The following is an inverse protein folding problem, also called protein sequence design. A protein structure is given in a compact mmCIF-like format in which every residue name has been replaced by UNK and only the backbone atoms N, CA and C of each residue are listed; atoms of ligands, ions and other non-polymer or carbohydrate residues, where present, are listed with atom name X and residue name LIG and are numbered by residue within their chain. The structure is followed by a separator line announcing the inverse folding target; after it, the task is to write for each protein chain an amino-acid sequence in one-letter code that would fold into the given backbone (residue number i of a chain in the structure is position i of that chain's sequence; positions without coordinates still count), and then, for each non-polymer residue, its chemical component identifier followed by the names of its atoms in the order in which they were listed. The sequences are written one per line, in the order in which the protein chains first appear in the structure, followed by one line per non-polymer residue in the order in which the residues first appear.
data_IF_668367473059
#
_entry.id   IF_668367473059
#
_cell.length_a   1.000
_cell.length_b   1.000
_cell.length_c   1.000
_cell.angle_alpha   90.00
_cell.angle_beta   90.00
_cell.angle_gamma   90.00
#
_symmetry.space_group_name_H-M   'P 1'
#
loop_
_entity.id
_entity.type
_entity.pdbx_description
1 polymer ?
#
# COMPACT_ATOMS: atom_id res chain seq x y z
N UNK A 1 -0.30 -1.96 12.04
CA UNK A 1 -1.36 -3.50 12.24
C UNK A 1 -1.02 -4.19 11.55
N UNK A 2 -0.55 -4.60 10.15
CA UNK A 2 -0.15 -5.73 9.96
C UNK A 2 0.39 -6.97 10.89
N UNK A 3 1.29 -6.73 11.67
CA UNK A 3 2.10 -7.82 12.87
C UNK A 3 0.90 -8.02 13.86
N UNK A 4 -0.14 -7.32 13.97
CA UNK A 4 -0.91 -7.18 15.42
C UNK A 4 -1.93 -8.02 14.52
N UNK A 5 -2.22 -7.93 13.35
CA UNK A 5 -3.45 -9.15 12.74
C UNK A 5 -2.71 -10.16 12.35
N UNK A 6 -1.61 -10.62 12.12
CA UNK A 6 -0.93 -11.84 11.96
C UNK A 6 -0.47 -12.43 13.08
N UNK A 7 -0.48 -11.68 14.56
CA UNK A 7 -0.14 -12.11 15.54
C UNK A 7 -1.65 -12.72 16.81
N UNK A 8 -2.80 -11.94 16.17
CA UNK A 8 -3.76 -12.07 17.15
C UNK A 8 -4.81 -13.08 16.49
N UNK A 9 -4.51 -13.05 14.83
CA UNK A 9 -5.46 -13.89 14.26
C UNK A 9 -5.00 -15.78 14.14
N UNK A 10 -3.52 -15.92 14.12
CA UNK A 10 -3.17 -17.10 13.46
C UNK A 10 -1.88 -17.14 14.47
N UNK A 11 -1.52 -16.87 15.65
CA UNK A 11 -0.80 -17.18 16.89
C UNK A 11 0.79 -17.30 16.15
N UNK A 12 1.38 -16.37 15.09
CA UNK A 12 1.85 -16.70 13.81
C UNK A 12 3.14 -15.94 14.44
N UNK A 13 4.59 -16.96 15.15
CA UNK A 13 5.74 -16.66 15.69
C UNK A 13 6.19 -16.05 14.38
N UNK A 14 6.67 -14.64 14.81
CA UNK A 14 7.23 -13.81 13.96
C UNK A 14 8.82 -14.16 13.78
N UNK A 15 9.00 -14.82 14.85
CA UNK A 15 10.07 -15.30 14.94
C UNK A 15 11.24 -16.53 13.99
N UNK A 16 9.98 -16.78 13.36
CA UNK A 16 10.93 -18.44 12.53
C UNK A 16 10.85 -17.64 10.85
N UNK A 17 9.80 -16.21 10.76
CA UNK A 17 9.75 -15.76 9.20
C UNK A 17 10.37 -14.89 8.92
N UNK A 18 11.31 -14.57 9.28
CA UNK A 18 12.31 -12.97 8.62
C UNK A 18 12.05 -13.48 7.37
N UNK A 19 11.99 -14.36 6.17
CA UNK A 19 12.02 -14.21 4.69
C UNK A 19 10.31 -14.20 4.14
N UNK A 20 9.78 -14.03 5.25
CA UNK A 20 8.04 -13.92 4.62
C UNK A 20 8.00 -11.89 5.04
N UNK A 21 8.75 -11.31 6.08
CA UNK A 21 8.56 -9.90 6.21
C UNK A 21 9.33 -9.26 4.77
N UNK A 22 10.54 -10.00 4.43
CA UNK A 22 11.42 -9.49 3.27
C UNK A 22 10.36 -9.22 1.92
N UNK A 23 10.09 -10.80 1.69
CA UNK A 23 8.86 -10.97 0.67
C UNK A 23 8.44 -9.30 0.13
N UNK A 24 7.29 -8.95 0.79
CA UNK A 24 6.42 -7.45 0.67
C UNK A 24 7.37 -6.54 0.14
N UNK A 25 8.74 -6.63 0.49
CA UNK A 25 10.03 -5.19 0.11
C UNK A 25 10.58 -5.89 -0.75
N UNK A 26 10.94 -6.62 -1.58
CA UNK A 26 11.36 -7.39 -2.54
C UNK A 26 10.08 -7.49 -3.60
N UNK A 27 9.00 -7.95 -3.70
CA UNK A 27 8.12 -7.94 -4.46
C UNK A 27 7.27 -5.82 -4.67
N UNK A 28 7.63 -5.36 -3.35
CA UNK A 28 8.14 -3.76 -4.02
C UNK A 28 8.54 -3.40 -5.31
N UNK A 29 10.09 -3.83 -4.68
CA UNK A 29 11.12 -3.27 -5.54
C UNK A 29 10.58 -3.89 -6.86
N UNK A 30 10.70 -5.04 -7.25
CA UNK A 30 10.16 -5.38 -8.33
C UNK A 30 9.31 -4.89 -8.98
N UNK A 31 7.88 -4.58 -8.54
CA UNK A 31 6.74 -4.00 -9.06
C UNK A 31 6.82 -2.51 -9.23
N UNK A 32 7.87 -1.68 -8.86
CA UNK A 32 8.79 -0.16 -8.74
C UNK A 32 9.23 -0.36 -10.15
N UNK A 33 10.39 -1.08 -10.41
CA UNK A 33 10.93 -1.40 -11.60
C UNK A 33 9.85 -1.72 -12.56
N UNK A 34 8.78 -2.45 -12.60
CA UNK A 34 7.85 -2.85 -13.82
C UNK A 34 6.88 -1.71 -14.06
N UNK A 35 6.43 -1.34 -13.33
CA UNK A 35 6.06 0.46 -13.09
C UNK A 35 6.02 1.36 -14.06
N UNK A 36 7.79 1.85 -13.41
CA UNK A 36 8.63 2.32 -14.14
C UNK A 36 8.83 2.38 -15.70
N UNK A 37 9.06 1.00 -15.81
CA UNK A 37 9.26 0.41 -17.53
C UNK A 37 8.13 0.48 -18.51
N UNK A 38 7.05 0.33 -17.73
CA UNK A 38 5.73 0.35 -17.84
C UNK A 38 5.41 1.65 -18.24
N UNK A 39 5.47 2.63 -17.30
CA UNK A 39 4.99 4.16 -17.83
C UNK A 39 5.49 4.46 -18.80
N UNK A 40 7.36 4.32 -18.86
CA UNK A 40 8.22 4.55 -20.16
C UNK A 40 7.77 4.05 -21.23
N UNK A 41 7.30 2.66 -21.64
CA UNK A 41 6.58 2.06 -22.64
C UNK A 41 5.25 2.78 -22.77
N UNK A 42 4.39 2.89 -22.27
CA UNK A 42 3.08 4.08 -22.80
C UNK A 42 3.17 5.20 -22.92
N UNK A 43 4.77 5.74 -22.30
CA UNK A 43 4.91 7.14 -22.73
C UNK A 43 5.01 7.42 -23.99
N UNK A 44 6.52 6.02 -24.61
CA UNK A 44 7.21 6.02 -26.12
C UNK A 44 6.33 5.69 -26.65
N UNK A 45 5.29 4.95 -26.62
CA UNK A 45 3.88 4.75 -28.08
C UNK A 45 3.47 6.13 -28.32
N UNK A 46 3.32 6.75 -27.56
CA UNK A 46 2.15 8.46 -27.34
C UNK A 46 1.05 7.77 -27.82
N UNK A 47 0.41 6.87 -26.97
CA UNK A 47 -0.95 6.65 -27.35
C UNK A 47 -1.60 7.48 -26.08
N UNK A 48 -1.24 7.60 -24.78
CA UNK A 48 -1.59 8.22 -23.73
C UNK A 48 -0.80 9.43 -23.23
N UNK A 49 -1.44 10.40 -22.85
CA UNK A 49 -0.74 11.63 -22.02
C UNK A 49 -0.01 11.35 -20.67
N UNK A 50 1.16 11.68 -20.28
CA UNK A 50 1.24 11.41 -18.94
C UNK A 50 0.44 11.65 -17.94
N UNK A 51 -0.23 12.56 -18.08
CA UNK A 51 -1.48 12.99 -16.97
C UNK A 51 -2.52 11.66 -16.95
N UNK A 52 -2.97 10.91 -18.24
CA UNK A 52 -3.76 9.73 -17.92
C UNK A 52 -3.56 8.51 -17.94
N UNK A 53 -2.08 8.12 -18.02
CA UNK A 53 -1.29 7.09 -17.37
C UNK A 53 -1.32 7.47 -16.03
N UNK A 54 -0.92 8.43 -15.03
CA UNK A 54 -0.74 8.76 -13.85
C UNK A 54 -2.05 8.64 -13.20
N UNK A 55 -3.37 8.90 -13.78
CA UNK A 55 -4.49 8.67 -12.66
C UNK A 55 -5.24 7.26 -13.47
N UNK A 56 -4.93 6.52 -14.34
CA UNK A 56 -5.15 5.07 -14.63
C UNK A 56 -4.37 4.38 -13.40
N UNK A 57 -3.05 4.41 -13.66
CA UNK A 57 -2.08 3.85 -12.79
C UNK A 57 -2.52 4.26 -10.96
N UNK A 58 -3.02 5.70 -10.91
CA UNK A 58 -2.91 5.29 -9.46
C UNK A 58 -4.12 4.88 -9.18
N UNK A 59 -5.37 5.03 -9.83
CA UNK A 59 -6.73 4.72 -9.82
C UNK A 59 -6.79 3.48 -9.83
N UNK A 60 -6.32 2.39 -10.47
CA UNK A 60 -5.81 1.85 -10.81
C UNK A 60 -5.35 0.44 -9.34
N UNK A 61 -4.43 1.06 -8.84
CA UNK A 61 -3.60 0.56 -7.57
C UNK A 61 -4.65 0.88 -6.50
N UNK A 62 -5.32 1.73 -6.35
CA UNK A 62 -6.61 2.00 -4.80
C UNK A 62 -7.24 1.44 -5.38
N UNK A 63 -8.05 1.13 -6.39
CA UNK A 63 -9.42 0.41 -6.29
C UNK A 63 -9.01 -1.33 -5.94
N UNK A 64 -7.42 -1.93 -6.54
CA UNK A 64 -7.05 -3.45 -6.78
C UNK A 64 -6.23 -3.77 -4.94
N UNK A 65 -5.95 -2.25 -4.96
CA UNK A 65 -5.41 -2.60 -3.12
C UNK A 65 -6.65 -2.99 -2.53
N UNK A 66 -7.87 -1.83 -3.00
CA UNK A 66 -9.15 -2.04 -2.35
C UNK A 66 -9.97 -3.54 -2.14
N UNK A 67 -10.17 -3.97 -3.09
CA UNK A 67 -10.38 -5.30 -3.28
C UNK A 67 -9.69 -6.15 -2.68
N UNK A 68 -8.47 -6.44 -2.92
CA UNK A 68 -7.63 -7.29 -2.36
C UNK A 68 -7.32 -7.47 -0.72
N UNK A 69 -7.90 -6.03 -0.42
CA UNK A 69 -7.89 -6.20 1.46
C UNK A 69 -9.47 -6.13 1.85
N UNK A 70 -10.13 -6.02 0.97
CA UNK A 70 -11.73 -7.04 1.45
C UNK A 70 -11.75 -8.17 1.47
N UNK A 71 -11.01 -8.75 0.19
CA UNK A 71 -10.95 -9.94 -0.22
C UNK A 71 -10.14 -10.68 1.28
N UNK A 72 -8.66 -10.43 1.53
CA UNK A 72 -7.98 -10.76 2.58
C UNK A 72 -8.75 -10.87 4.13
N UNK A 73 -9.89 -9.85 4.14
CA UNK A 73 -10.68 -10.01 5.25
C UNK A 73 -11.88 -11.37 5.36
N UNK A 74 -12.03 -11.43 3.85
CA UNK A 74 -12.84 -12.55 3.87
C UNK A 74 -12.19 -14.02 3.50
N UNK A 75 -11.26 -14.31 3.20
CA UNK A 75 -10.13 -14.96 3.55
C UNK A 75 -10.08 -15.83 5.04
N UNK A 76 -10.22 -17.05 4.98
CA UNK A 76 -10.14 -18.04 6.40
C UNK A 76 -8.81 -18.29 6.37
N UNK A 77 -7.73 -18.27 5.48
CA UNK A 77 -6.79 -18.91 5.55
C UNK A 77 -5.49 -17.60 5.93
N UNK A 78 -4.38 -18.65 6.53
CA UNK A 78 -3.50 -17.71 7.20
C UNK A 78 -3.00 -16.98 5.73
N UNK A 79 -2.20 -17.82 5.57
CA UNK A 79 -1.52 -17.65 4.14
C UNK A 79 -2.09 -16.94 3.08
N UNK A 80 -3.26 -17.23 2.39
CA UNK A 80 -4.09 -16.73 1.59
C UNK A 80 -4.17 -14.79 1.89
N UNK A 81 -4.13 -14.95 3.21
CA UNK A 81 -4.78 -13.56 3.79
C UNK A 81 -3.89 -12.79 3.58
N UNK A 82 -2.06 -13.48 3.91
CA UNK A 82 -0.67 -12.96 4.04
C UNK A 82 -0.67 -12.45 2.54
N UNK A 83 -0.75 -13.28 1.69
CA UNK A 83 -0.47 -13.42 -0.18
C UNK A 83 -1.62 -12.35 -0.29
N UNK A 84 -2.65 -12.22 -0.28
CA UNK A 84 -2.84 -10.75 -0.85
C UNK A 84 -2.86 -10.01 -0.41
N UNK A 85 -2.56 -9.36 0.78
CA UNK A 85 -1.81 -8.17 1.41
C UNK A 85 -0.64 -7.70 0.75
N UNK A 86 0.45 -8.98 0.64
CA UNK A 86 2.04 -9.08 -0.34
C UNK A 86 1.81 -8.36 -1.70
N UNK A 87 0.40 -8.68 -1.94
CA UNK A 87 -0.14 -8.47 -3.89
C UNK A 87 -0.42 -7.35 -3.64
N UNK A 88 -1.61 -6.58 -2.60
CA UNK A 88 -2.15 -5.00 -2.11
C UNK A 88 -0.86 -4.48 -1.90
N UNK A 89 -0.41 -4.79 -1.14
CA UNK A 89 1.16 -3.46 -1.00
C UNK A 89 2.18 -3.67 -2.12
N UNK A 90 2.24 -4.71 -2.72
CA UNK A 90 3.06 -4.54 -4.13
C UNK A 90 2.31 -3.43 -5.34
N UNK A 91 0.84 -3.70 -5.17
CA UNK A 91 0.30 -2.65 -6.18
C UNK A 91 0.42 -1.47 -5.70
N UNK A 92 0.66 -0.98 -4.39
CA UNK A 92 0.59 0.44 -3.50
C UNK A 92 2.10 0.97 -4.50
N UNK A 93 2.74 -0.25 -4.57
CA UNK A 93 4.54 0.71 -5.76
C UNK A 93 3.88 1.17 -6.65
N UNK A 94 3.45 0.80 -7.49
CA UNK A 94 2.50 1.73 -8.55
C UNK A 94 2.00 2.85 -8.35
N UNK A 95 1.21 3.22 -7.51
CA UNK A 95 0.67 4.60 -7.10
C UNK A 95 1.27 5.50 -6.25
N UNK A 96 2.77 4.94 -6.02
CA UNK A 96 4.25 5.42 -5.42
C UNK A 96 4.67 6.31 -6.75
N UNK A 97 5.19 5.21 -7.54
CA UNK A 97 6.19 5.56 -8.76
C UNK A 97 5.33 6.52 -9.56
N UNK A 98 3.74 6.61 -9.81
CA UNK A 98 3.20 7.42 -9.93
C UNK A 98 3.38 8.50 -9.98
N UNK A 99 3.43 8.76 -8.69
CA UNK A 99 3.67 10.18 -7.23
C UNK A 99 4.59 10.80 -7.57
N UNK A 100 5.91 10.19 -7.75
CA UNK A 100 6.80 10.44 -7.80
C UNK A 100 7.16 11.13 -8.78
N UNK A 101 6.50 10.28 -10.16
CA UNK A 101 6.73 10.78 -11.58
C UNK A 101 5.90 11.85 -11.28
N UNK A 102 4.70 12.22 -11.15
CA UNK A 102 4.09 13.53 -11.17
C UNK A 102 4.81 14.52 -10.43
N UNK A 103 5.30 14.53 -9.43
CA UNK A 103 6.02 15.63 -8.65
C UNK A 103 7.51 16.25 -9.70
N UNK A 104 7.94 15.49 -10.08
CA UNK A 104 9.31 15.29 -11.06
C UNK A 104 9.17 16.73 -12.30
N UNK A 105 7.98 15.96 -12.84
CA UNK A 105 7.16 16.48 -14.19
C UNK A 105 6.64 18.04 -13.74
N UNK A 106 5.22 18.26 -12.64
CA UNK A 106 4.94 19.46 -12.58
C UNK A 106 6.21 20.57 -12.25
N UNK A 107 7.39 19.93 -11.00
CA UNK A 107 7.73 20.91 -10.89
C UNK A 107 9.24 20.56 -10.24
N UNK A 108 10.07 20.58 -11.28
CA UNK A 108 11.62 20.01 -11.32
C UNK A 108 12.19 20.99 -9.97
N UNK A 109 11.72 22.02 -10.05
CA UNK A 109 12.56 23.57 -9.00
C UNK A 109 11.92 23.19 -7.44
N UNK A 110 10.84 22.35 -7.05
CA UNK A 110 10.05 22.67 -6.52
C UNK A 110 9.94 21.57 -5.44
N UNK A 111 10.18 20.13 -6.25
CA UNK A 111 9.86 18.79 -6.60
C UNK A 111 10.59 18.29 -4.96
N UNK A 112 11.57 18.90 -4.38
CA UNK A 112 12.08 18.58 -2.85
C UNK A 112 10.99 18.69 -1.60
N UNK A 113 10.83 20.32 -2.07
CA UNK A 113 9.78 20.74 -0.49
C UNK A 113 8.44 19.86 -0.91
N UNK A 114 8.05 20.07 -2.05
CA UNK A 114 6.24 19.35 -2.32
C UNK A 114 6.44 17.91 -1.56
N UNK A 115 7.32 17.32 -1.85
CA UNK A 115 7.76 15.59 -1.63
C UNK A 115 8.03 15.75 -0.11
N UNK A 116 9.03 16.67 0.62
CA UNK A 116 8.91 16.78 2.05
C UNK A 116 7.91 17.00 2.66
N UNK A 117 6.52 18.36 2.48
CA UNK A 117 5.55 18.29 2.32
C UNK A 117 4.06 17.10 2.68
N UNK A 118 4.80 16.45 1.87
CA UNK A 118 4.06 14.80 1.14
C UNK A 118 4.43 14.35 2.05
N UNK A 119 5.55 13.76 2.79
CA UNK A 119 5.69 13.12 4.04
C UNK A 119 5.74 13.54 5.05
N UNK A 120 5.69 14.90 5.70
CA UNK A 120 5.24 15.27 6.80
C UNK A 120 4.17 15.07 7.24
N UNK A 121 2.81 15.20 5.76
CA UNK A 121 1.95 14.61 6.29
C UNK A 121 1.12 13.30 5.98
N UNK A 122 2.17 12.54 5.89
CA UNK A 122 2.52 10.79 5.77
C UNK A 122 2.83 10.48 7.07
N UNK A 123 3.55 11.15 7.48
CA UNK A 123 4.20 10.62 8.63
C UNK A 123 3.33 11.14 10.03
N UNK A 124 2.32 12.54 9.74
CA UNK A 124 1.65 12.61 11.03
C UNK A 124 0.55 11.51 10.99
N UNK A 125 -0.40 11.33 9.39
CA UNK A 125 -1.17 10.19 9.65
C UNK A 125 -0.71 8.63 9.92
N UNK A 126 0.42 8.29 9.31
CA UNK A 126 0.94 7.30 9.99
C UNK A 126 1.11 7.26 11.58
N UNK A 127 1.23 8.15 12.27
CA UNK A 127 0.76 8.50 14.22
C UNK A 127 -0.16 8.49 14.49
N UNK A 128 -1.10 9.17 13.87
CA UNK A 128 -2.46 9.21 14.01
C UNK A 128 -3.55 7.78 14.13
N UNK A 129 -2.87 7.27 12.70
CA UNK A 129 -4.09 6.17 12.10
C UNK A 129 -3.90 4.97 13.50
N UNK A 130 -2.22 4.24 13.98
CA UNK A 130 -2.41 3.42 15.27
C UNK A 130 -3.10 4.06 16.27
N UNK A 131 -3.21 5.28 16.89
CA UNK A 131 -3.53 5.93 17.49
C UNK A 131 -5.32 6.14 18.06
N UNK A 132 -5.71 6.35 16.82
CA UNK A 132 -7.25 6.44 17.11
C UNK A 132 -7.80 5.03 17.13
N UNK A 133 -7.00 4.41 16.37
CA UNK A 133 -7.49 2.73 16.40
C UNK A 133 -7.82 2.08 17.90
N UNK A 134 -6.38 2.39 18.30
CA UNK A 134 -6.40 1.97 20.18
C UNK A 134 -7.12 2.50 20.46
N UNK A 135 -7.41 4.00 20.31
CA UNK A 135 -8.29 4.49 21.50
C UNK A 135 -10.01 4.44 21.37
N UNK A 136 -10.13 3.99 20.08
CA UNK A 136 -11.71 3.60 19.53
C UNK A 136 -12.19 2.37 20.13
N UNK A 137 -11.11 1.14 19.56
CA UNK A 137 -11.13 -0.25 19.54
C UNK A 137 -10.38 -0.80 20.88
N UNK A 138 -10.12 -0.29 21.89
CA UNK A 138 -9.03 -0.45 22.78
C UNK A 138 -9.72 -2.10 23.64
N UNK A 139 -10.85 -2.30 23.49
CA UNK A 139 -11.38 -3.56 24.31
C UNK A 139 -12.04 -4.33 23.37
N UNK A 140 -11.99 -4.15 22.41
CA UNK A 140 -13.31 -4.75 21.18
C UNK A 140 -12.52 -5.69 19.52
N UNK A 141 -11.15 -5.38 19.86
CA UNK A 141 -9.70 -5.89 19.27
C UNK A 141 -10.63 -7.00 18.55
N UNK A 142 -10.65 -8.19 19.80
CA UNK A 142 -10.78 -9.63 19.55
C UNK A 142 -11.69 -10.13 18.62
N UNK A 143 -13.12 -9.25 18.46
CA UNK A 143 -14.65 -10.14 17.68
C UNK A 143 -14.67 -9.54 16.38
N UNK A 144 -14.15 -8.13 16.37
CA UNK A 144 -14.85 -7.29 14.94
C UNK A 144 -13.30 -6.89 13.82
N UNK A 145 -12.36 -7.60 13.53
CA UNK A 145 -11.50 -7.27 12.33
C UNK A 145 -11.84 -6.98 11.40
N UNK A 146 -12.90 -7.18 10.84
CA UNK A 146 -13.61 -6.92 9.55
C UNK A 146 -13.99 -5.84 9.79
N UNK A 147 -14.28 -4.48 10.42
CA UNK A 147 -15.06 -3.11 10.82
C UNK A 147 -13.42 -2.29 10.99
N UNK A 148 -12.51 -2.80 11.47
CA UNK A 148 -11.18 -2.12 11.36
C UNK A 148 -10.82 -2.12 9.67
N UNK A 149 -10.55 -3.16 8.97
CA UNK A 149 -10.27 -3.10 7.68
C UNK A 149 -11.45 -2.07 6.92
N UNK A 150 -12.62 -1.87 7.26
CA UNK A 150 -13.30 -0.98 6.55
C UNK A 150 -12.99 0.38 6.22
N UNK A 151 -12.20 0.94 8.04
CA UNK A 151 -12.24 2.10 8.43
C UNK A 151 -11.13 2.61 7.83
N UNK A 152 -10.04 1.37 7.45
CA UNK A 152 -8.66 2.07 7.17
C UNK A 152 -8.47 1.64 5.72
N UNK A 153 -9.69 1.80 5.08
CA UNK A 153 -9.68 1.81 3.68
C UNK A 153 -10.15 3.60 3.04
#
# INVERSE_FOLDING_TARGET
CLPLFLRDKYDYRLDTNDFMSLLPHLLMGVLLLVAGTLADWLRNSEVLTTTHVRKYFTCGSFISQGILIVLAGHLNSANGSLLCLIIATGLGAFAWAAFSANLLDLAPQYASGLMGLSNTFASIQGYLSPYLIFYVFGDVIMENWQHLFYITM
#
